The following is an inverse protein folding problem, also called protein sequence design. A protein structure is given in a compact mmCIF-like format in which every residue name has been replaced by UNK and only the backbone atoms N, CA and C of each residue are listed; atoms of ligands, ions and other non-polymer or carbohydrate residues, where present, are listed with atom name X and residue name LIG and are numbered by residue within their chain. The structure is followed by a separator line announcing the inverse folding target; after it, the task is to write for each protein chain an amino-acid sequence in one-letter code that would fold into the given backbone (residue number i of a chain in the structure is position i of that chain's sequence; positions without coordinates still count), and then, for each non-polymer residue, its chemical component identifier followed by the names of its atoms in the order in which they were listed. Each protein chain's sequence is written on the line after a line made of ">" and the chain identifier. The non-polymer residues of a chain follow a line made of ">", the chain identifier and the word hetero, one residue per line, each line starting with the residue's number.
data_IF_874831272930
#
_entry.id   IF_874831272930
#
_cell.length_a   1.000
_cell.length_b   1.000
_cell.length_c   1.000
_cell.angle_alpha   90.00
_cell.angle_beta   90.00
_cell.angle_gamma   90.00
#
_symmetry.space_group_name_H-M   'P 1'
#
loop_
_entity.id
_entity.type
_entity.pdbx_description
1 polymer ?
#
# COMPACT_ATOMS: atom_id res chain seq x y z
N UNK A 1 -19.17 5.55 -11.64
CA UNK A 1 -18.33 4.42 -11.66
C UNK A 1 -17.26 5.69 -11.16
N UNK A 2 -17.04 6.82 -11.19
CA UNK A 2 -15.42 7.58 -10.63
C UNK A 2 -15.49 7.43 -9.22
N UNK A 3 -16.19 7.39 -8.30
CA UNK A 3 -15.81 7.18 -6.44
C UNK A 3 -15.54 5.38 -6.69
N UNK A 4 -15.90 4.59 -7.02
CA UNK A 4 -15.60 3.55 -7.04
C UNK A 4 -14.11 3.47 -7.56
N UNK A 5 -13.75 3.82 -8.55
CA UNK A 5 -12.63 4.44 -9.26
C UNK A 5 -11.35 5.02 -8.45
N UNK A 6 -12.26 6.14 -7.43
CA UNK A 6 -10.97 7.02 -6.33
C UNK A 6 -11.16 6.24 -5.03
N UNK A 7 -12.02 5.19 -4.89
CA UNK A 7 -11.63 4.53 -3.67
C UNK A 7 -10.31 3.04 -4.22
N UNK A 8 -10.55 2.75 -4.97
CA UNK A 8 -9.89 1.79 -6.05
C UNK A 8 -8.25 2.34 -5.90
N UNK A 9 -8.54 3.87 -6.58
CA UNK A 9 -7.43 4.69 -6.24
C UNK A 9 -6.41 4.76 -4.92
N UNK A 10 -7.18 5.56 -4.10
CA UNK A 10 -6.93 5.73 -2.84
C UNK A 10 -6.48 4.83 -1.67
N UNK A 11 -7.24 3.36 -1.74
CA UNK A 11 -6.97 2.60 -1.24
C UNK A 11 -5.66 1.81 -1.59
N UNK A 12 -5.68 1.70 -2.83
CA UNK A 12 -3.85 0.96 -3.33
C UNK A 12 -2.63 1.71 -2.42
N UNK A 13 -2.97 2.92 -2.81
CA UNK A 13 -1.76 4.23 -2.21
C UNK A 13 -1.97 4.22 -0.41
N UNK A 14 -2.70 4.11 0.38
CA UNK A 14 -3.19 3.44 1.90
C UNK A 14 -2.14 1.77 1.93
N UNK A 15 -2.51 0.91 1.22
CA UNK A 15 -1.76 -0.10 1.03
C UNK A 15 -0.38 -0.25 1.01
N UNK A 16 -0.06 0.66 0.16
CA UNK A 16 1.46 0.54 0.06
C UNK A 16 1.90 1.74 1.53
N UNK A 17 0.70 2.98 1.39
CA UNK A 17 1.44 3.49 3.10
C UNK A 17 1.59 2.31 3.90
N UNK A 18 0.66 1.71 4.45
CA UNK A 18 0.87 0.50 5.46
C UNK A 18 2.07 -0.53 4.84
N UNK A 19 2.65 -1.05 3.49
CA UNK A 19 3.38 -2.03 3.44
C UNK A 19 4.82 -1.37 3.94
N UNK A 20 5.06 -0.16 3.52
CA UNK A 20 6.15 1.19 4.40
C UNK A 20 6.42 1.49 5.34
N UNK A 21 5.37 1.50 6.21
CA UNK A 21 5.28 2.65 7.20
C UNK A 21 4.98 1.52 7.93
N UNK A 22 5.49 2.08 9.63
CA UNK A 22 5.87 1.45 11.07
C UNK A 22 5.20 2.09 11.90
N UNK A 23 4.55 1.74 13.05
CA UNK A 23 4.63 2.82 14.63
C UNK A 23 5.32 1.43 15.16
N UNK A 24 5.78 1.99 16.03
CA UNK A 24 6.84 1.51 16.79
C UNK A 24 6.33 1.93 18.57
N UNK A 25 5.84 0.77 19.22
CA UNK A 25 5.28 0.89 20.67
C UNK A 25 6.45 0.99 21.24
N UNK A 26 7.67 1.80 22.75
CA UNK A 26 8.52 1.19 23.08
C UNK A 26 8.16 1.89 24.58
N UNK A 27 8.50 0.98 25.87
CA UNK A 27 7.94 1.14 27.29
C UNK A 27 6.19 1.51 27.08
N UNK A 28 5.31 0.93 26.42
CA UNK A 28 3.62 0.96 26.74
C UNK A 28 3.34 2.51 25.85
N UNK A 29 4.43 2.92 25.33
CA UNK A 29 3.96 4.52 24.50
C UNK A 29 4.25 4.13 23.20
N UNK A 30 3.55 5.14 22.08
CA UNK A 30 3.85 5.24 20.73
C UNK A 30 5.27 5.71 20.54
N UNK A 31 6.21 5.56 19.38
CA UNK A 31 7.34 6.77 19.58
C UNK A 31 6.95 7.43 18.56
N UNK A 32 6.12 7.73 17.25
CA UNK A 32 5.94 8.33 16.47
C UNK A 32 4.56 9.32 16.77
N UNK A 33 5.17 10.69 16.49
CA UNK A 33 4.29 11.61 16.82
C UNK A 33 3.49 12.34 15.86
N UNK A 34 3.83 12.24 14.56
CA UNK A 34 3.02 12.97 13.23
C UNK A 34 3.61 11.93 11.59
N UNK A 35 2.82 12.90 10.91
CA UNK A 35 3.73 12.43 10.11
C UNK A 35 4.92 12.77 9.56
N UNK A 36 5.88 13.27 10.24
CA UNK A 36 7.23 13.61 10.18
C UNK A 36 7.70 12.58 10.62
N UNK A 37 7.44 11.84 11.47
CA UNK A 37 7.84 10.64 11.99
C UNK A 37 7.17 9.42 12.24
N UNK A 38 6.08 9.36 11.47
CA UNK A 38 5.49 8.15 11.03
C UNK A 38 5.00 8.12 9.36
N UNK A 39 5.80 7.43 8.82
CA UNK A 39 5.98 7.47 7.47
C UNK A 39 4.26 7.23 7.29
N UNK A 40 3.80 7.86 6.22
CA UNK A 40 2.92 7.43 5.00
C UNK A 40 3.77 7.63 3.55
N UNK A 41 2.88 7.19 2.55
CA UNK A 41 3.35 7.09 1.32
C UNK A 41 3.24 8.75 0.95
N UNK A 42 4.13 9.42 0.13
CA UNK A 42 4.40 10.42 -0.53
C UNK A 42 4.49 10.60 -1.73
N UNK A 43 4.33 11.36 -2.78
CA UNK A 43 4.01 11.40 -4.27
C UNK A 43 4.91 10.34 -4.56
N UNK A 44 6.32 10.76 -4.09
CA UNK A 44 7.60 10.06 -5.25
C UNK A 44 7.24 8.47 -4.69
N UNK A 45 6.34 7.87 -3.96
CA UNK A 45 6.59 6.61 -3.42
C UNK A 45 5.40 5.49 -3.88
N UNK A 46 4.29 6.76 -4.59
CA UNK A 46 3.48 6.13 -5.13
C UNK A 46 3.85 6.02 -6.80
N UNK A 47 2.89 4.88 -7.64
CA UNK A 47 2.81 4.54 -8.21
C UNK A 47 2.80 5.55 -9.38
N UNK A 48 3.30 6.10 -10.44
CA UNK A 48 2.99 7.43 -11.43
C UNK A 48 1.58 6.92 -12.45
N UNK A 49 1.66 6.39 -12.27
CA UNK A 49 -0.45 6.01 -12.79
C UNK A 49 -0.75 5.16 -12.09
N UNK A 50 -1.77 5.07 -12.05
CA UNK A 50 -2.70 3.79 -11.67
C UNK A 50 -4.01 4.22 -12.46
N UNK A 51 -4.53 2.46 -12.59
CA UNK A 51 -5.54 2.07 -14.09
C UNK A 51 -6.41 1.04 -13.18
N UNK A 52 -7.52 1.79 -13.06
CA UNK A 52 -8.67 1.11 -12.45
C UNK A 52 -9.69 0.66 -13.34
N UNK A 53 -9.78 -0.51 -13.77
CA UNK A 53 -10.90 -1.70 -14.61
C UNK A 53 -11.87 -1.48 -13.34
N UNK A 54 -13.28 -1.40 -13.68
CA UNK A 54 -14.47 -2.07 -13.30
C UNK A 54 -14.98 -3.17 -14.12
N UNK A 55 -14.70 -4.44 -13.66
CA UNK A 55 -15.41 -5.30 -14.57
C UNK A 55 -17.11 -5.39 -14.08
N UNK A 56 -17.92 -5.49 -15.60
CA UNK A 56 -19.54 -5.65 -15.31
C UNK A 56 -19.97 -6.95 -14.55
N UNK A 57 -21.22 -7.07 -13.76
CA UNK A 57 -21.55 -7.98 -13.07
C UNK A 57 -23.10 -7.51 -12.67
N UNK A 58 -24.14 -8.73 -12.73
CA UNK A 58 -25.36 -8.53 -12.05
C UNK A 58 -25.76 -8.63 -10.61
N UNK A 59 -24.15 -9.00 -10.10
CA UNK A 59 -24.50 -9.27 -8.86
C UNK A 59 -24.80 -7.97 -7.85
N UNK A 60 -25.45 -7.80 -6.94
CA UNK A 60 -26.02 -7.04 -5.72
C UNK A 60 -24.37 -6.09 -5.39
N UNK A 61 -24.69 -4.55 -5.63
CA UNK A 61 -23.79 -3.53 -5.29
C UNK A 61 -23.32 -4.05 -4.26
N UNK A 62 -21.69 -4.22 -3.93
CA UNK A 62 -20.68 -4.41 -2.65
C UNK A 62 -20.17 -3.14 -2.40
N UNK A 63 -19.67 -3.10 -0.95
CA UNK A 63 -18.80 -2.56 -0.33
C UNK A 63 -17.43 -1.98 -0.97
N UNK A 64 -17.02 -1.30 -1.48
CA UNK A 64 -15.54 -0.47 -2.18
C UNK A 64 -14.15 0.25 -1.43
N UNK A 65 -14.67 0.13 -0.14
CA UNK A 65 -13.83 1.06 0.73
C UNK A 65 -12.87 0.17 0.87
N UNK A 66 -13.21 -0.85 1.50
CA UNK A 66 -11.66 -1.58 2.33
C UNK A 66 -10.92 -2.74 0.83
N UNK A 67 -11.40 -3.38 0.03
CA UNK A 67 -10.93 -4.54 -0.98
C UNK A 67 -10.03 -3.96 -1.51
N UNK A 68 -9.64 -2.61 -2.11
CA UNK A 68 -8.23 -2.07 -2.78
C UNK A 68 -6.92 -2.03 -1.66
N UNK A 69 -7.64 -2.21 -0.50
CA UNK A 69 -6.54 -1.94 0.81
C UNK A 69 -5.48 -3.06 0.93
N UNK A 70 -5.90 -4.46 1.22
CA UNK A 70 -5.22 -5.09 1.38
C UNK A 70 -4.10 -5.86 0.10
N UNK A 71 -4.83 -5.88 -0.82
CA UNK A 71 -3.90 -6.58 -2.05
C UNK A 71 -2.95 -5.88 -2.78
N UNK A 72 -2.45 -4.38 -1.74
CA UNK A 72 -1.37 -3.31 -2.29
C UNK A 72 0.29 -3.88 -2.02
N UNK A 73 0.30 -4.64 -0.18
CA UNK A 73 1.18 -4.63 0.22
C UNK A 73 2.02 -6.21 -0.47
N UNK A 74 1.11 -6.97 -0.51
CA UNK A 74 1.68 -8.70 -1.34
C UNK A 74 1.88 -8.06 -2.75
N UNK A 75 1.28 -7.28 -3.77
CA UNK A 75 1.41 -6.71 -4.90
C UNK A 75 3.08 -6.22 -4.64
N UNK A 76 3.32 -5.33 -4.41
CA UNK A 76 4.40 -4.72 -4.31
C UNK A 76 5.53 -5.61 -3.44
N UNK A 77 5.54 -6.76 -2.87
CA UNK A 77 6.62 -7.32 -2.14
C UNK A 77 6.80 -8.60 -3.93
N UNK A 78 5.66 -8.52 -4.37
CA UNK A 78 5.76 -9.55 -5.43
C UNK A 78 6.79 -8.97 -6.91
N UNK A 79 6.43 -7.18 -7.04
CA UNK A 79 6.88 -6.97 -7.59
C UNK A 79 8.73 -6.74 -7.90
N UNK A 80 8.93 -6.46 -6.28
CA UNK A 80 10.17 -6.37 -5.38
C UNK A 80 10.96 -7.59 -5.78
N UNK A 81 10.43 -8.84 -5.66
CA UNK A 81 10.73 -9.85 -5.79
C UNK A 81 11.26 -10.16 -7.03
N UNK A 82 10.22 -9.90 -8.69
CA UNK A 82 10.64 -10.03 -9.54
C UNK A 82 11.74 -8.79 -9.75
N UNK A 83 11.46 -8.22 -9.38
CA UNK A 83 12.90 -7.10 -9.97
C UNK A 83 14.07 -7.16 -8.93
N UNK A 84 14.34 -7.85 -8.29
CA UNK A 84 15.40 -8.21 -6.83
C UNK A 84 15.65 -9.36 -6.86
N UNK A 85 14.68 -10.22 -7.32
CA UNK A 85 15.05 -11.96 -6.89
C UNK A 85 14.65 -11.65 -5.19
N UNK A 86 14.72 -10.64 -4.26
CA UNK A 86 14.70 -10.79 -2.82
C UNK A 86 13.14 -11.40 -2.48
N UNK A 87 12.92 -11.99 -1.37
CA UNK A 87 11.61 -12.55 -0.61
C UNK A 87 11.15 -11.06 0.40
N UNK A 88 10.79 -10.60 0.17
CA UNK A 88 10.14 -9.49 1.45
C UNK A 88 8.85 -10.32 2.15
N UNK A 89 8.90 -10.71 3.44
CA UNK A 89 8.02 -11.60 3.97
C UNK A 89 7.66 -11.10 5.60
N UNK A 90 8.10 -9.87 5.69
CA UNK A 90 7.79 -9.14 7.25
C UNK A 90 7.83 -7.90 6.47
N UNK A 91 6.52 -7.00 7.39
CA UNK A 91 6.11 -5.51 7.03
C UNK A 91 7.41 -4.57 7.99
N UNK A 92 7.49 -3.50 7.95
CA UNK A 92 7.98 -3.01 6.58
C UNK A 92 8.59 -3.00 5.34
N UNK A 93 8.20 -3.02 4.73
CA UNK A 93 9.05 -2.87 3.04
C UNK A 93 10.18 -1.79 3.53
N UNK A 94 11.38 -1.92 3.23
CA UNK A 94 12.49 -0.99 3.46
C UNK A 94 12.50 -0.39 2.35
N UNK A 95 12.77 0.80 2.79
CA UNK A 95 13.09 2.34 1.05
C UNK A 95 14.09 1.49 0.46
N UNK A 96 15.27 1.55 1.12
CA UNK A 96 16.31 1.49 0.56
C UNK A 96 16.99 -0.03 -0.19
N UNK A 97 15.99 -0.22 -1.15
CA UNK A 97 16.55 -2.03 -1.58
C UNK A 97 17.61 -2.37 -2.27
N UNK A 98 18.71 -3.11 -1.69
CA UNK A 98 19.65 -3.51 -2.64
C UNK A 98 19.54 -4.11 -3.83
N UNK A 99 19.85 -3.55 -5.31
CA UNK A 99 19.56 -4.91 -6.32
C UNK A 99 20.68 -5.55 -6.51
N UNK A 100 20.91 -6.74 -6.46
CA UNK A 100 22.24 -7.74 -6.67
C UNK A 100 23.04 -7.22 -8.24
#
# INVERSE_FOLDING_TARGET
>A
PDHVKAQCEGGLIYGISCAIGQITALNGEITQSNFHDYLVARMPQTPVTIDVEIVETEALPGGVGEPPTPPAAPALANALFAATGQRFRNLPIPLNIKTA
#
